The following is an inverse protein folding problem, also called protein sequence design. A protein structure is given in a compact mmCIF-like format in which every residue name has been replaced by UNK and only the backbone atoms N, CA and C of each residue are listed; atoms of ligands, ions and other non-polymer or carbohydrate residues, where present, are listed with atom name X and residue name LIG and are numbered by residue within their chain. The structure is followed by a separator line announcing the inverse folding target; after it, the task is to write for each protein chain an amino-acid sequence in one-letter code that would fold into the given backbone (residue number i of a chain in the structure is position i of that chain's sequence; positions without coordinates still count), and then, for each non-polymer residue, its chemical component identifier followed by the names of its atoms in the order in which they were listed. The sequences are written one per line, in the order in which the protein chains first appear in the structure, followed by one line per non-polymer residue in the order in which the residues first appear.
data_IF_679416019609
#
_entry.id   IF_679416019609
#
_cell.length_a   1.000
_cell.length_b   1.000
_cell.length_c   1.000
_cell.angle_alpha   90.00
_cell.angle_beta   90.00
_cell.angle_gamma   90.00
#
_symmetry.space_group_name_H-M   'P 1'
#
loop_
_entity.id
_entity.type
_entity.pdbx_description
1 polymer ?
#
# COMPACT_ATOMS: atom_id res chain seq x y z
N UNK A 1 10.34 5.26 15.74
CA UNK A 1 9.65 6.75 15.77
C UNK A 1 9.91 6.99 14.37
N UNK A 2 8.75 7.43 13.55
CA UNK A 2 8.78 8.27 12.03
C UNK A 2 8.53 9.36 11.58
N UNK A 3 9.19 10.08 11.56
CA UNK A 3 8.78 11.63 11.36
C UNK A 3 9.63 12.52 10.00
N UNK A 4 9.71 12.76 9.36
CA UNK A 4 10.32 13.50 8.68
C UNK A 4 9.77 14.39 7.18
N UNK A 5 9.39 15.51 7.35
CA UNK A 5 9.05 16.70 6.40
C UNK A 5 10.29 17.60 6.07
N UNK A 6 11.53 16.84 5.98
CA UNK A 6 12.12 16.47 4.72
C UNK A 6 13.00 17.74 4.76
N UNK A 7 14.81 17.44 5.01
CA UNK A 7 15.68 18.45 4.33
C UNK A 7 17.09 17.63 4.54
N UNK A 8 17.67 18.01 3.66
CA UNK A 8 19.54 17.06 3.13
C UNK A 8 20.60 17.23 3.53
N UNK A 9 21.44 17.45 3.93
CA UNK A 9 23.00 17.82 3.60
C UNK A 9 24.11 16.74 3.78
N UNK A 10 24.08 15.04 3.92
CA UNK A 10 24.86 14.34 4.21
C UNK A 10 24.00 13.13 3.63
N UNK A 11 24.73 11.86 3.15
CA UNK A 11 24.75 10.95 2.57
C UNK A 11 24.38 9.90 2.21
N UNK A 12 24.05 9.48 3.80
CA UNK A 12 23.17 8.27 4.49
C UNK A 12 21.62 7.82 4.61
N UNK A 13 21.19 8.36 3.79
CA UNK A 13 19.32 8.60 3.34
C UNK A 13 18.89 7.07 2.67
N UNK A 14 19.03 6.32 4.33
CA UNK A 14 18.21 5.48 4.49
C UNK A 14 16.22 5.20 4.12
N UNK A 15 15.89 5.98 4.87
CA UNK A 15 14.16 6.48 5.05
C UNK A 15 13.85 7.43 4.77
N UNK A 16 12.73 8.11 3.97
CA UNK A 16 11.91 9.43 4.11
C UNK A 16 10.72 9.21 4.59
N UNK A 17 9.81 9.85 5.41
CA UNK A 17 9.12 9.45 5.92
C UNK A 17 7.65 10.67 6.43
N UNK A 18 6.85 10.59 5.51
CA UNK A 18 5.69 12.03 5.24
C UNK A 18 4.86 11.82 6.30
N UNK A 19 4.52 12.59 7.35
CA UNK A 19 3.88 12.92 8.07
C UNK A 19 1.78 13.53 7.77
N UNK A 20 1.22 12.14 7.56
CA UNK A 20 -0.14 13.31 6.68
C UNK A 20 -1.13 13.38 7.19
N UNK A 21 -0.93 13.48 8.95
CA UNK A 21 -1.88 13.73 9.92
C UNK A 21 -2.60 15.32 10.17
N UNK A 22 -1.80 16.20 9.24
CA UNK A 22 -2.38 17.66 9.24
C UNK A 22 -3.26 17.44 8.03
N UNK A 23 -3.38 16.76 6.82
CA UNK A 23 -4.06 16.49 5.88
C UNK A 23 -5.50 16.54 5.77
N UNK A 24 -5.75 15.10 7.36
CA UNK A 24 -6.46 15.01 7.40
C UNK A 24 -8.27 16.29 7.80
N UNK A 25 -7.33 17.43 8.00
CA UNK A 25 -8.06 18.46 8.36
C UNK A 25 -8.09 19.83 7.64
N UNK A 26 -7.59 19.13 6.41
CA UNK A 26 -7.28 20.34 5.12
C UNK A 26 -8.86 19.69 4.25
N UNK A 27 -9.29 21.08 3.73
CA UNK A 27 -10.00 20.66 2.47
C UNK A 27 -10.01 19.69 1.64
N UNK A 28 -10.74 18.94 0.99
CA UNK A 28 -10.29 17.80 0.05
C UNK A 28 -9.84 18.36 -0.79
N UNK A 29 -10.22 19.50 -1.91
CA UNK A 29 -9.31 19.75 -2.61
C UNK A 29 -8.02 20.36 -2.23
N UNK A 30 -7.26 20.88 -0.98
CA UNK A 30 -5.84 20.92 -1.00
C UNK A 30 -5.38 20.09 -0.47
N UNK A 31 -6.32 19.17 0.10
CA UNK A 31 -5.45 17.44 1.01
C UNK A 31 -4.99 16.80 -0.16
N UNK A 32 -6.12 16.76 -1.83
CA UNK A 32 -5.84 15.95 -2.58
C UNK A 32 -4.15 16.60 -3.87
N UNK A 33 -4.36 18.18 -4.10
CA UNK A 33 -3.57 18.84 -4.11
C UNK A 33 -2.10 18.78 -3.38
N UNK A 34 -2.09 18.94 -2.55
CA UNK A 34 -0.97 18.10 -1.32
C UNK A 34 -0.56 16.88 -1.65
N UNK A 35 -1.04 15.64 -1.55
CA UNK A 35 -1.20 14.54 -1.84
C UNK A 35 -0.46 13.86 -3.24
N UNK A 36 -1.09 14.69 -3.95
CA UNK A 36 -0.74 14.64 -5.39
C UNK A 36 1.03 15.48 -5.90
N UNK A 37 1.17 16.45 -4.85
CA UNK A 37 3.02 16.72 -4.61
C UNK A 37 3.59 16.22 -4.26
N UNK A 38 3.24 15.70 -2.95
CA UNK A 38 3.73 15.17 -1.93
C UNK A 38 4.25 12.95 -2.57
N UNK A 39 3.33 12.87 -3.30
CA UNK A 39 3.28 11.53 -4.22
C UNK A 39 4.73 11.73 -5.47
N UNK A 40 4.05 13.15 -6.04
CA UNK A 40 5.21 13.33 -7.05
C UNK A 40 7.04 13.60 -6.48
N UNK A 41 7.19 14.26 -5.24
CA UNK A 41 7.73 14.46 -4.79
C UNK A 41 8.61 13.15 -4.69
N UNK A 42 8.25 12.34 -3.43
CA UNK A 42 8.77 11.08 -2.82
C UNK A 42 8.96 10.08 -3.96
N UNK A 43 8.12 10.20 -5.49
CA UNK A 43 8.16 9.08 -6.86
C UNK A 43 9.83 9.49 -7.60
N UNK A 44 10.15 10.74 -7.47
CA UNK A 44 11.05 11.09 -8.39
C UNK A 44 12.07 11.26 -7.84
N UNK A 45 12.28 10.37 -6.15
CA UNK A 45 13.19 10.44 -5.56
C UNK A 45 13.18 8.71 -5.72
N UNK A 46 12.40 8.23 -6.29
CA UNK A 46 12.57 6.87 -6.32
C UNK A 46 13.23 6.41 -8.09
N UNK A 47 13.46 7.23 -9.04
CA UNK A 47 13.60 7.35 -10.42
C UNK A 47 14.96 6.77 -10.49
N UNK A 48 16.02 7.16 -9.76
CA UNK A 48 17.34 6.32 -10.21
C UNK A 48 17.02 4.55 -10.29
N UNK A 49 18.14 4.06 -11.07
CA UNK A 49 18.58 2.69 -11.96
C UNK A 49 19.29 2.02 -10.99
N UNK A 50 19.89 2.64 -10.44
CA UNK A 50 21.44 2.02 -9.69
C UNK A 50 21.33 1.60 -8.37
N UNK A 51 20.12 2.38 -7.78
CA UNK A 51 19.82 2.27 -6.02
C UNK A 51 18.65 1.46 -6.21
N UNK A 52 18.51 0.68 -4.58
CA UNK A 52 17.60 0.35 -4.54
C UNK A 52 16.54 1.02 -3.44
N UNK A 53 15.17 1.45 -4.13
CA UNK A 53 14.53 2.03 -3.83
C UNK A 53 13.22 1.21 -3.42
N UNK A 54 12.68 2.04 -1.82
CA UNK A 54 11.10 1.48 -1.94
C UNK A 54 10.38 2.59 -1.72
N UNK A 55 9.02 1.96 -2.39
CA UNK A 55 8.14 3.46 -2.12
C UNK A 55 6.89 2.79 -1.56
N UNK A 56 6.18 3.67 -0.30
CA UNK A 56 5.07 2.69 0.56
C UNK A 56 4.17 3.54 0.88
N UNK A 57 3.39 3.52 0.42
CA UNK A 57 2.05 3.97 0.94
C UNK A 57 1.36 3.43 1.97
N UNK A 58 1.33 3.51 3.26
CA UNK A 58 0.32 3.12 4.30
C UNK A 58 -1.43 3.96 4.54
N UNK A 59 -1.99 3.35 4.73
CA UNK A 59 -3.29 4.01 4.67
C UNK A 59 -4.11 4.47 3.39
N UNK A 60 -3.79 3.63 2.57
CA UNK A 60 -4.27 4.03 1.44
C UNK A 60 -5.77 4.48 0.97
N UNK A 61 -6.65 4.13 1.51
CA UNK A 61 -7.87 4.24 1.33
C UNK A 61 -8.18 5.69 1.61
N UNK A 62 -7.27 5.99 2.68
CA UNK A 62 -8.14 7.97 3.09
C UNK A 62 -7.73 8.56 1.90
N UNK A 63 -6.86 8.07 0.63
CA UNK A 63 -6.72 9.41 -0.32
C UNK A 63 -6.36 8.49 -1.88
N UNK A 64 -6.80 7.53 -1.69
CA UNK A 64 -7.00 6.72 -2.95
C UNK A 64 -8.05 7.15 -4.04
N UNK A 65 -9.48 7.41 -3.25
CA UNK A 65 -10.46 8.29 -4.23
C UNK A 65 -9.97 9.59 -4.31
N UNK A 66 -9.08 10.10 -3.97
CA UNK A 66 -8.77 11.37 -3.89
C UNK A 66 -8.17 12.21 -5.23
N UNK A 67 -9.03 12.91 -6.27
CA UNK A 67 -8.57 13.54 -7.18
C UNK A 67 -7.95 12.74 -8.26
N UNK A 68 -6.87 12.72 -8.39
CA UNK A 68 -5.92 12.03 -9.39
C UNK A 68 -4.68 10.75 -8.74
N UNK A 69 -5.21 10.32 -7.70
CA UNK A 69 -4.23 9.54 -6.61
C UNK A 69 -4.31 8.29 -7.26
N UNK A 70 -5.29 7.63 -7.51
CA UNK A 70 -5.51 6.03 -8.41
C UNK A 70 -4.59 5.73 -9.20
N UNK A 71 -5.32 6.92 -10.48
CA UNK A 71 -4.47 7.15 -11.65
C UNK A 71 -2.80 7.42 -11.86
N UNK A 72 -2.33 7.97 -10.65
CA UNK A 72 -0.77 8.45 -10.48
C UNK A 72 -0.02 7.43 -9.44
N UNK A 73 -0.83 6.72 -8.81
CA UNK A 73 -0.05 5.24 -8.19
C UNK A 73 -0.07 4.08 -8.89
N UNK A 74 -1.18 4.26 -9.92
CA UNK A 74 -1.22 3.34 -11.21
C UNK A 74 -0.55 3.73 -11.99
N UNK A 75 0.24 4.44 -12.14
CA UNK A 75 1.36 4.99 -13.19
C UNK A 75 2.54 4.66 -12.50
N UNK A 76 2.97 4.91 -11.11
CA UNK A 76 4.21 4.01 -10.64
C UNK A 76 4.64 2.97 -10.40
N UNK A 77 3.09 2.13 -10.37
CA UNK A 77 3.17 0.94 -10.04
C UNK A 77 3.52 0.06 -11.61
N UNK A 78 3.32 0.84 -12.49
CA UNK A 78 3.93 0.34 -13.94
C UNK A 78 5.42 0.50 -14.36
N UNK A 79 5.76 1.71 -13.73
CA UNK A 79 7.26 1.97 -13.70
C UNK A 79 8.55 1.35 -12.56
N UNK A 80 7.92 0.66 -11.82
CA UNK A 80 8.65 0.71 -10.36
C UNK A 80 9.61 -0.22 -10.80
N UNK A 81 9.45 -1.20 -11.39
CA UNK A 81 10.13 -2.63 -12.17
C UNK A 81 11.66 -2.24 -13.03
N UNK A 82 10.88 -0.94 -13.67
CA UNK A 82 12.43 0.17 -15.00
C UNK A 82 13.12 0.63 -13.67
N UNK A 83 12.94 1.60 -12.39
CA UNK A 83 14.07 1.84 -11.65
C UNK A 83 13.99 1.52 -10.34
N UNK A 84 14.33 -0.15 -10.40
CA UNK A 84 14.69 -1.23 -9.42
C UNK A 84 13.83 -0.77 -7.90
N UNK A 85 12.69 -0.12 -7.97
CA UNK A 85 11.92 -0.18 -7.54
C UNK A 85 10.87 -1.13 -6.71
N UNK A 86 10.74 -1.13 -5.37
CA UNK A 86 9.62 -1.69 -4.67
C UNK A 86 8.50 -0.55 -4.47
N UNK A 87 7.26 -0.84 -4.74
CA UNK A 87 6.05 -0.68 -4.86
C UNK A 87 5.14 -1.74 -3.20
N UNK A 88 4.67 -0.76 -2.51
CA UNK A 88 3.93 -1.41 -1.26
C UNK A 88 2.90 0.13 -0.84
N UNK A 89 1.76 -1.03 -0.78
CA UNK A 89 0.46 0.07 -0.25
C UNK A 89 -0.15 -1.43 0.46
N UNK A 90 -0.79 0.01 1.70
CA UNK A 90 -1.25 -0.97 2.73
C UNK A 90 -2.89 -0.24 2.34
N UNK A 91 -3.80 -1.32 2.75
CA UNK A 91 -5.35 -0.70 3.19
C UNK A 91 -5.90 -1.75 4.09
N UNK A 92 -6.63 -1.42 4.91
CA UNK A 92 -7.65 -1.89 5.77
C UNK A 92 -9.27 -1.92 5.08
N UNK A 93 -9.50 -0.74 3.74
CA UNK A 93 -10.50 -0.75 3.15
C UNK A 93 -9.57 -1.84 1.62
N UNK A 94 -10.75 -2.64 0.89
CA UNK A 94 -10.21 -2.79 -0.14
C UNK A 94 -11.65 -2.59 -0.79
N UNK A 95 -11.87 -1.62 -0.51
CA UNK A 95 -13.35 -1.08 -0.98
C UNK A 95 -13.23 0.13 -2.11
N UNK A 96 -12.74 0.81 -1.37
CA UNK A 96 -12.12 2.18 -2.43
C UNK A 96 -11.16 1.97 -3.80
N UNK A 97 -10.49 0.72 -3.45
CA UNK A 97 -9.34 0.37 -4.43
C UNK A 97 -10.82 -0.32 -5.91
N UNK A 98 -11.64 -0.79 -4.98
CA UNK A 98 -12.95 -1.75 -6.41
C UNK A 98 -13.79 -1.20 -6.56
N UNK A 99 -14.18 0.45 -6.38
CA UNK A 99 -15.05 1.69 -6.57
C UNK A 99 -14.99 1.67 -8.36
N UNK A 100 -16.25 1.94 -9.12
CA UNK A 100 -16.62 1.89 -10.01
C UNK A 100 -15.54 2.90 -10.35
N UNK A 101 -15.51 4.02 -9.87
CA UNK A 101 -14.96 5.15 -10.32
C UNK A 101 -13.12 4.97 -10.79
N UNK A 102 -12.47 3.98 -10.33
CA UNK A 102 -11.43 3.73 -10.11
C UNK A 102 -11.09 2.62 -10.60
N UNK A 103 -11.78 1.22 -10.37
CA UNK A 103 -11.64 -0.23 -10.79
C UNK A 103 -10.91 -0.17 -11.22
N UNK A 104 -10.08 0.56 -12.88
CA UNK A 104 -9.71 0.08 -13.89
C UNK A 104 -7.91 0.58 -13.06
N UNK A 105 -8.05 1.41 -12.46
CA UNK A 105 -6.66 1.72 -11.21
C UNK A 105 -6.34 0.71 -10.20
N UNK A 106 -7.16 0.43 -9.51
CA UNK A 106 -7.72 -0.92 -8.61
C UNK A 106 -6.99 -1.60 -9.19
N UNK A 107 -7.60 -2.88 -10.12
CA UNK A 107 -6.84 -4.02 -10.53
C UNK A 107 -5.38 -3.39 -11.12
N UNK A 108 -5.52 -2.12 -11.91
CA UNK A 108 -4.19 -1.92 -12.25
C UNK A 108 -3.14 -2.46 -11.01
N UNK A 109 -3.48 -1.72 -9.90
CA UNK A 109 -2.32 -1.95 -8.76
C UNK A 109 -2.16 -3.19 -8.21
N UNK A 110 -3.20 -3.68 -8.26
CA UNK A 110 -3.27 -5.24 -8.00
C UNK A 110 -2.78 -6.41 -8.89
N UNK A 111 -2.91 -5.96 -9.91
CA UNK A 111 -2.13 -6.98 -11.02
C UNK A 111 -0.91 -6.90 -11.65
N UNK A 112 -0.50 -5.45 -10.84
CA UNK A 112 1.56 -4.94 -11.06
C UNK A 112 2.23 -5.93 -9.49
N UNK A 113 0.97 -6.02 -8.48
CA UNK A 113 1.94 -6.57 -7.24
C UNK A 113 1.80 -7.93 -7.40
N UNK A 114 2.98 -8.59 -7.95
CA UNK A 114 3.69 -10.04 -7.72
C UNK A 114 3.50 -10.63 -6.51
N UNK A 115 3.65 -10.22 -5.53
CA UNK A 115 3.64 -10.48 -4.02
C UNK A 115 2.38 -9.18 -3.44
N UNK A 116 1.52 -9.86 -2.32
CA UNK A 116 0.71 -9.95 -1.77
C UNK A 116 0.49 -10.63 -0.94
N UNK A 117 -0.15 -9.96 0.72
CA UNK A 117 -0.40 -10.53 1.89
C UNK A 117 -1.68 -9.91 2.35
N UNK A 118 -2.46 -10.93 1.94
CA UNK A 118 -4.44 -10.81 2.59
C UNK A 118 -4.32 -11.11 3.69
N UNK A 119 -4.56 -10.57 5.08
CA UNK A 119 -5.17 -11.19 6.35
C UNK A 119 -6.85 -11.57 6.57
N UNK A 120 -7.18 -11.22 7.57
CA UNK A 120 -8.40 -11.64 8.06
C UNK A 120 -9.48 -10.44 6.88
N UNK A 121 -10.29 -10.55 6.42
CA UNK A 121 -11.17 -9.93 5.82
C UNK A 121 -12.78 -9.89 6.32
N UNK A 122 -13.39 -9.32 6.54
CA UNK A 122 -15.07 -9.59 6.66
C UNK A 122 -15.88 -9.97 5.08
N UNK A 123 -17.10 -10.21 5.20
CA UNK A 123 -17.75 -10.73 4.11
C UNK A 123 -17.68 -10.11 3.02
N UNK A 124 -17.84 -8.71 3.55
CA UNK A 124 -18.56 -7.67 2.48
C UNK A 124 -16.90 -7.18 1.76
N UNK A 125 -16.03 -6.96 2.64
CA UNK A 125 -14.46 -6.98 2.24
C UNK A 125 -13.70 -7.42 1.26
N UNK A 126 -14.65 -9.17 1.58
CA UNK A 126 -14.26 -10.41 0.44
C UNK A 126 -14.75 -10.28 -0.67
N UNK A 127 -15.98 -9.41 -0.92
CA UNK A 127 -16.89 -9.48 -1.95
C UNK A 127 -16.28 -8.33 -3.01
N UNK A 128 -15.86 -7.60 -2.20
CA UNK A 128 -14.81 -6.34 -2.86
C UNK A 128 -13.25 -6.83 -2.99
N UNK A 129 -12.58 -7.28 -2.45
CA UNK A 129 -11.70 -7.79 -2.87
C UNK A 129 -11.27 -9.03 -4.26
N UNK A 130 -12.51 -9.53 -4.18
CA UNK A 130 -12.98 -10.46 -5.47
C UNK A 130 -12.85 -9.79 -6.99
N UNK A 131 -13.26 -8.55 -6.54
CA UNK A 131 -13.26 -7.49 -7.93
C UNK A 131 -11.93 -7.04 -8.07
N UNK A 132 -10.99 -7.32 -7.56
CA UNK A 132 -9.33 -6.85 -8.16
C UNK A 132 -8.70 -7.80 -7.93
N UNK A 133 -8.78 -9.09 -6.94
CA UNK A 133 -7.98 -10.22 -7.43
C UNK A 133 -8.52 -11.73 -7.18
N UNK A 134 -8.04 -12.94 -8.14
CA UNK A 134 -9.00 -13.84 -8.27
C UNK A 134 -8.66 -14.34 -7.14
N UNK A 135 -9.54 -14.68 -6.44
CA UNK A 135 -9.57 -16.05 -5.38
C UNK A 135 -10.80 -17.10 -5.27
N UNK A 136 -10.20 -18.57 -4.30
CA UNK A 136 -10.86 -19.42 -4.58
C UNK A 136 -11.87 -19.54 -3.55
N UNK A 137 -12.88 -20.27 -3.83
CA UNK A 137 -13.80 -20.57 -2.60
C UNK A 137 -12.77 -20.67 -0.87
N UNK A 138 -12.26 -22.06 -1.50
CA UNK A 138 -11.26 -22.31 -0.08
C UNK A 138 -10.35 -21.10 0.84
N UNK A 139 -9.73 -20.14 -0.15
CA UNK A 139 -8.88 -18.93 0.34
C UNK A 139 -10.21 -17.97 0.47
N UNK A 140 -11.21 -17.90 0.22
CA UNK A 140 -12.15 -17.27 0.51
C UNK A 140 -12.69 -17.26 1.97
N UNK A 141 -12.96 -18.67 2.69
CA UNK A 141 -13.08 -19.48 3.12
C UNK A 141 -12.28 -18.77 4.53
N UNK A 142 -10.76 -19.06 4.04
CA UNK A 142 -9.84 -18.64 5.04
C UNK A 142 -9.67 -17.65 5.14
N UNK A 143 -9.71 -16.21 4.37
CA UNK A 143 -9.81 -15.02 4.57
C UNK A 143 -11.31 -14.33 5.86
N UNK A 144 -12.55 -15.33 5.70
CA UNK A 144 -13.30 -15.15 6.63
C UNK A 144 -13.18 -15.48 7.87
N UNK A 145 -12.25 -16.62 8.27
CA UNK A 145 -11.93 -17.24 9.43
C UNK A 145 -10.11 -17.27 10.40
N UNK A 146 -9.58 -16.41 9.86
CA UNK A 146 -8.06 -16.41 10.08
C UNK A 146 -8.38 -15.23 11.40
N UNK A 147 -7.36 -15.34 12.31
CA UNK A 147 -6.98 -15.18 13.71
C UNK A 147 -5.96 -14.39 13.10
N UNK A 148 -4.98 -13.20 14.65
CA UNK A 148 -4.26 -12.04 13.94
C UNK A 148 -2.91 -12.88 13.66
N UNK A 149 -2.32 -12.11 12.70
CA UNK A 149 -1.27 -12.55 12.33
C UNK A 149 -1.41 -13.75 11.10
N UNK A 150 -2.10 -14.48 10.76
CA UNK A 150 -2.58 -15.01 9.81
C UNK A 150 -3.30 -14.79 8.24
N UNK A 151 -2.66 -15.38 7.25
CA UNK A 151 -2.68 -14.76 5.99
C UNK A 151 -2.91 -15.60 4.70
N UNK A 152 -3.00 -15.02 3.40
CA UNK A 152 -2.73 -15.67 2.39
C UNK A 152 -1.36 -14.72 1.68
N UNK A 153 -0.13 -15.38 2.13
CA UNK A 153 0.87 -15.05 0.97
C UNK A 153 0.45 -15.26 -0.51
N UNK A 154 0.51 -14.62 -1.32
CA UNK A 154 0.42 -14.52 -2.64
C UNK A 154 2.22 -14.27 -2.87
N UNK A 155 2.54 -15.11 -4.10
CA UNK A 155 3.76 -15.12 -4.50
C UNK A 155 3.63 -15.34 -5.85
N UNK A 156 3.26 -14.38 -6.77
CA UNK A 156 2.91 -14.57 -8.19
C UNK A 156 1.81 -15.62 -8.44
N UNK A 157 1.74 -16.88 -8.73
CA UNK A 157 1.09 -17.97 -8.98
C UNK A 157 0.86 -18.91 -7.79
N UNK A 158 1.58 -19.08 -7.11
CA UNK A 158 1.84 -19.66 -5.44
C UNK A 158 0.54 -19.04 -4.47
N UNK A 159 0.06 -19.77 -3.75
CA UNK A 159 -0.94 -19.02 -2.86
C UNK A 159 -0.62 -19.89 -1.64
N UNK A 160 -0.19 -19.34 -0.59
CA UNK A 160 0.15 -20.18 0.89
C UNK A 160 -0.41 -18.92 1.83
N UNK A 161 -1.20 -20.18 2.52
CA UNK A 161 -1.12 -19.77 4.43
C UNK A 161 0.07 -19.55 5.09
N UNK A 162 -0.22 -18.62 5.66
CA UNK A 162 0.91 -18.34 6.54
C UNK A 162 0.70 -17.92 7.97
N UNK A 163 1.64 -17.71 8.79
CA UNK A 163 1.30 -17.49 10.45
C UNK A 163 2.22 -16.30 10.60
N UNK A 164 2.35 -14.96 10.51
CA UNK A 164 3.05 -14.09 10.91
C UNK A 164 3.31 -14.10 12.09
N UNK A 165 4.78 -14.20 12.66
CA UNK A 165 5.02 -13.64 14.44
C UNK A 165 5.97 -12.29 14.45
N UNK A 166 5.68 -12.23 15.09
CA UNK A 166 6.40 -10.50 15.20
C UNK A 166 6.79 -10.71 16.53
N UNK A 167 8.50 -10.49 16.75
CA UNK A 167 9.24 -10.73 17.88
C UNK A 167 9.13 -9.46 19.20
N UNK A 168 8.94 -9.99 19.93
CA UNK A 168 8.89 -8.29 21.67
C UNK A 168 9.59 -7.20 20.89
N UNK A 169 10.18 -7.31 20.09
CA UNK A 169 11.29 -6.22 19.33
C UNK A 169 10.73 -5.48 18.47
N UNK A 170 10.08 -6.05 17.65
CA UNK A 170 9.31 -5.89 17.17
C UNK A 170 7.56 -5.03 17.06
N UNK A 171 7.24 -5.61 18.14
CA UNK A 171 6.10 -5.16 18.92
C UNK A 171 6.48 -3.50 19.72
N UNK A 172 7.39 -3.48 20.13
CA UNK A 172 7.91 -2.64 21.01
C UNK A 172 8.44 -1.59 19.88
N UNK A 173 8.84 -1.54 18.58
CA UNK A 173 8.88 -0.87 17.57
C UNK A 173 7.71 -0.31 17.28
N UNK A 174 6.86 -0.84 16.89
CA UNK A 174 5.60 -0.17 16.95
C UNK A 174 4.49 -0.19 17.68
N UNK A 175 5.06 -0.04 18.90
CA UNK A 175 3.98 1.03 19.77
C UNK A 175 2.77 0.23 20.76
N UNK A 176 3.07 -1.25 20.36
CA UNK A 176 2.12 -2.15 21.33
C UNK A 176 2.81 -2.50 22.11
N UNK A 177 2.07 -2.30 23.36
CA UNK A 177 2.76 -2.69 24.68
C UNK A 177 1.41 -3.26 25.57
#
# INVERSE_FOLDING_TARGET
VGHTTVTFTNPERQIIAFGTKALFNASSNLSAALNHIMFKFSWDQCLDNNDQSAFIIDEAHTMILQGSTAPLIAQFYRRARKYNCMMIVGTQEPRDFADDSIITHGKAIFNNSTYKIVMYLDKDACNDVLKLCNFNSNEITYLQNFQLGQAIFICGNRRIPIQIIATEQELREIGVE
#
